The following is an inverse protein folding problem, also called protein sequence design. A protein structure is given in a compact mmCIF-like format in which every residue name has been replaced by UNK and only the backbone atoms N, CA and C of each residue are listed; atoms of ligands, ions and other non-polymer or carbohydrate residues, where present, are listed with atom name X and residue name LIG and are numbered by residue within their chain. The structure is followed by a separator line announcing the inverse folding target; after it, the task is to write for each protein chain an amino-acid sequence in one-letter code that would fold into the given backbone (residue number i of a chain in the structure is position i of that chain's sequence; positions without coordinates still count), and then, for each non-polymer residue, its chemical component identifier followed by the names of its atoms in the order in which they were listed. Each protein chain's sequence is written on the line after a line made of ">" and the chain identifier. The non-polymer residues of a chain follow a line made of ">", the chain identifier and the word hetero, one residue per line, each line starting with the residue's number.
data_IF_074315653783
#
_entry.id   IF_074315653783
#
_cell.length_a   1.000
_cell.length_b   1.000
_cell.length_c   1.000
_cell.angle_alpha   90.00
_cell.angle_beta   90.00
_cell.angle_gamma   90.00
#
_symmetry.space_group_name_H-M   'P 1'
#
loop_
_entity.id
_entity.type
_entity.pdbx_description
1 polymer ?
#
# COMPACT_ATOMS: atom_id res chain seq x y z
N UNK A 1 -12.48 3.40 -7.46
CA UNK A 1 -13.32 3.94 -6.61
C UNK A 1 -12.62 4.72 -5.62
N UNK A 2 -13.57 5.22 -4.59
CA UNK A 2 -12.93 5.98 -3.47
C UNK A 2 -13.88 5.31 -2.26
N UNK A 3 -12.97 5.04 -1.16
CA UNK A 3 -13.70 4.54 0.33
C UNK A 3 -14.69 5.89 0.38
N UNK A 4 -14.78 7.07 0.45
CA UNK A 4 -15.29 8.39 0.64
C UNK A 4 -16.46 8.52 -0.17
N UNK A 5 -16.45 7.78 -1.12
CA UNK A 5 -18.18 7.92 -2.41
C UNK A 5 -19.22 7.08 -1.25
N UNK A 6 -20.20 8.12 -1.95
CA UNK A 6 -21.56 7.90 -0.92
C UNK A 6 -22.00 5.99 -2.36
N UNK A 7 -21.21 5.56 -3.71
CA UNK A 7 -21.20 4.84 -3.93
C UNK A 7 -20.82 3.29 -3.04
N UNK A 8 -19.28 3.70 -2.55
CA UNK A 8 -18.97 2.52 -2.08
C UNK A 8 -19.49 2.34 -1.08
N UNK A 9 -19.73 3.43 0.23
CA UNK A 9 -19.97 3.23 1.55
C UNK A 9 -21.62 2.64 1.29
N UNK A 10 -22.99 3.47 0.28
CA UNK A 10 -23.78 2.29 0.71
C UNK A 10 -24.28 1.34 -0.05
N UNK A 11 -23.66 1.20 -1.09
CA UNK A 11 -23.83 -0.30 -2.06
C UNK A 11 -22.39 -1.50 -2.18
N UNK A 12 -20.97 -1.14 -2.09
CA UNK A 12 -20.41 -2.30 -2.44
C UNK A 12 -19.92 -2.66 -1.39
N UNK A 13 -19.73 -1.50 0.27
CA UNK A 13 -19.42 -2.36 1.05
C UNK A 13 -20.44 -3.03 1.90
N UNK A 14 -21.43 -2.50 1.86
CA UNK A 14 -22.25 -3.60 2.86
C UNK A 14 -22.34 -5.24 1.64
N UNK A 15 -22.76 -4.82 0.88
CA UNK A 15 -23.36 -6.42 -0.20
C UNK A 15 -21.43 -6.71 -0.25
N UNK A 16 -20.59 -6.28 -0.17
CA UNK A 16 -19.31 -7.04 -0.25
C UNK A 16 -18.76 -8.04 1.19
N UNK A 17 -19.41 -7.12 2.58
CA UNK A 17 -19.47 -7.77 3.63
C UNK A 17 -20.82 -9.09 3.92
N UNK A 18 -21.61 -8.80 3.13
CA UNK A 18 -22.90 -9.47 3.69
C UNK A 18 -22.51 -10.82 2.03
N UNK A 19 -22.19 -10.51 1.71
CA UNK A 19 -21.81 -11.95 0.07
C UNK A 19 -20.14 -12.41 0.96
N UNK A 20 -19.42 -11.51 1.43
CA UNK A 20 -18.17 -12.59 2.03
C UNK A 20 -19.00 -13.61 3.01
N UNK A 21 -19.62 -13.11 4.04
CA UNK A 21 -20.03 -14.10 5.18
C UNK A 21 -20.64 -15.00 4.39
N UNK A 22 -22.05 -14.74 3.88
CA UNK A 22 -22.95 -15.82 2.88
C UNK A 22 -21.60 -16.65 2.07
N UNK A 23 -20.93 -16.66 1.40
CA UNK A 23 -20.35 -17.21 0.85
C UNK A 23 -19.26 -17.83 1.29
N UNK A 24 -19.11 -17.61 2.63
CA UNK A 24 -18.41 -18.67 3.76
C UNK A 24 -19.28 -19.24 4.47
N UNK A 25 -20.11 -19.38 4.60
CA UNK A 25 -21.37 -20.70 4.88
C UNK A 25 -21.42 -21.69 4.13
N UNK A 26 -21.32 -21.02 2.72
CA UNK A 26 -21.23 -23.01 1.61
C UNK A 26 -19.22 -23.63 1.42
N UNK A 27 -19.03 -22.34 1.43
CA UNK A 27 -17.30 -23.22 1.53
C UNK A 27 -16.19 -21.74 1.39
N UNK A 28 -15.33 -21.71 2.46
CA UNK A 28 -14.14 -20.96 2.50
C UNK A 28 -13.69 -20.46 1.08
N UNK A 29 -13.36 -21.29 0.14
CA UNK A 29 -13.07 -20.91 -1.21
C UNK A 29 -13.55 -19.61 -1.58
N UNK A 30 -15.03 -19.74 -1.71
CA UNK A 30 -16.05 -18.71 -2.50
C UNK A 30 -16.62 -17.50 -1.30
N UNK A 31 -15.95 -17.32 -0.50
CA UNK A 31 -15.58 -16.29 0.47
C UNK A 31 -14.36 -15.45 -0.19
N UNK A 32 -13.39 -16.10 -0.52
CA UNK A 32 -11.76 -15.39 -0.89
C UNK A 32 -12.15 -15.17 -2.28
N UNK A 33 -13.42 -15.55 -3.25
CA UNK A 33 -13.72 -15.08 -4.33
C UNK A 33 -14.37 -14.06 -4.19
N UNK A 34 -14.90 -14.04 -3.49
CA UNK A 34 -16.33 -12.84 -3.08
C UNK A 34 -14.82 -11.39 -2.93
N UNK A 35 -13.81 -11.60 -2.17
CA UNK A 35 -12.98 -10.10 -1.51
C UNK A 35 -12.26 -10.48 -3.51
N UNK A 36 -11.83 -11.05 -3.88
CA UNK A 36 -10.97 -11.37 -5.40
C UNK A 36 -12.16 -10.17 -6.23
N UNK A 37 -13.46 -10.65 -6.42
CA UNK A 37 -14.10 -10.00 -7.33
C UNK A 37 -14.45 -8.41 -6.82
N UNK A 38 -15.07 -7.94 -5.50
CA UNK A 38 -15.14 -7.09 -5.15
C UNK A 38 -13.79 -6.25 -5.13
N UNK A 39 -12.25 -6.65 -5.43
CA UNK A 39 -11.40 -5.80 -5.33
C UNK A 39 -11.14 -5.75 -6.79
N UNK A 40 -11.31 -6.44 -7.70
CA UNK A 40 -11.00 -6.22 -9.39
C UNK A 40 -11.87 -4.67 -9.22
N UNK A 41 -13.50 -4.98 -8.70
CA UNK A 41 -14.69 -4.19 -9.29
C UNK A 41 -13.85 -2.71 -8.63
N UNK A 42 -13.48 -2.86 -7.50
CA UNK A 42 -12.91 -1.32 -6.48
C UNK A 42 -11.82 -1.08 -7.69
N UNK A 43 -11.23 -2.00 -7.87
CA UNK A 43 -9.97 -1.37 -8.87
C UNK A 43 -9.70 -1.03 -10.18
N UNK A 44 -10.81 -1.40 -10.91
CA UNK A 44 -11.16 -1.28 -12.22
C UNK A 44 -12.03 0.17 -12.24
N UNK A 45 -12.37 0.56 -11.30
CA UNK A 45 -13.85 1.70 -11.72
C UNK A 45 -13.53 3.06 -12.84
N UNK A 46 -13.90 3.11 -13.36
CA UNK A 46 -13.68 4.17 -14.72
C UNK A 46 -12.27 4.14 -15.12
N UNK A 47 -11.06 2.76 -14.71
CA UNK A 47 -9.92 2.78 -15.59
C UNK A 47 -9.51 1.13 -15.68
N UNK A 48 -10.30 0.68 -17.00
CA UNK A 48 -10.16 -1.38 -17.17
C UNK A 48 -9.10 -0.94 -17.50
N UNK A 49 -8.03 -0.09 -18.07
CA UNK A 49 -6.74 -0.48 -18.71
C UNK A 49 -6.04 -1.02 -17.67
N UNK A 50 -5.91 -0.26 -16.48
CA UNK A 50 -4.71 -0.32 -15.21
C UNK A 50 -4.98 -2.36 -14.60
N UNK A 51 -6.00 -2.91 -15.10
CA UNK A 51 -5.94 -4.59 -14.50
C UNK A 51 -4.96 -5.22 -15.64
N UNK A 52 -4.80 -5.00 -16.64
CA UNK A 52 -3.60 -5.46 -17.42
C UNK A 52 -2.41 -5.44 -17.17
N UNK A 53 -1.81 -4.10 -16.34
CA UNK A 53 -0.51 -3.65 -15.98
C UNK A 53 -0.64 -4.48 -14.35
N UNK A 54 -1.54 -4.78 -14.16
CA UNK A 54 -1.72 -5.46 -12.68
C UNK A 54 -1.46 -7.01 -12.95
N UNK A 55 -2.56 -7.04 -14.03
CA UNK A 55 -2.33 -8.78 -14.15
C UNK A 55 -0.79 -9.24 -14.84
N UNK A 56 -0.29 -8.42 -15.68
CA UNK A 56 0.93 -8.67 -15.96
C UNK A 56 1.98 -8.87 -14.99
N UNK A 57 1.62 -8.12 -13.77
CA UNK A 57 2.70 -8.06 -12.59
C UNK A 57 2.33 -9.20 -11.63
N UNK A 58 0.90 -9.82 -11.47
CA UNK A 58 0.56 -10.85 -10.97
C UNK A 58 0.84 -11.86 -11.38
N UNK A 59 0.96 -12.20 -12.72
CA UNK A 59 1.28 -13.67 -13.66
C UNK A 59 3.08 -13.71 -13.47
N UNK A 60 3.95 -12.72 -13.37
CA UNK A 60 5.12 -12.73 -13.72
C UNK A 60 5.69 -13.46 -12.18
N UNK A 61 5.11 -12.80 -10.85
CA UNK A 61 5.22 -13.21 -9.23
C UNK A 61 4.67 -14.20 -9.26
N UNK A 62 4.05 -14.74 -9.47
CA UNK A 62 3.12 -15.98 -8.97
C UNK A 62 3.66 -16.86 -9.85
N UNK A 63 4.18 -16.49 -11.11
CA UNK A 63 5.55 -17.71 -12.01
C UNK A 63 6.45 -17.84 -10.99
N UNK A 64 7.11 -16.92 -10.96
CA UNK A 64 8.39 -16.89 -10.30
C UNK A 64 8.12 -17.46 -8.78
N UNK A 65 7.29 -17.70 -7.89
CA UNK A 65 7.22 -17.88 -6.52
C UNK A 65 6.41 -19.63 -7.07
N UNK A 66 6.04 -19.89 -7.85
CA UNK A 66 5.81 -21.62 -8.22
C UNK A 66 6.90 -22.10 -8.69
N UNK A 67 7.69 -21.20 -9.80
CA UNK A 67 9.27 -21.99 -9.65
C UNK A 67 9.86 -21.94 -8.68
N UNK A 68 10.03 -21.46 -7.66
CA UNK A 68 10.84 -21.23 -6.87
C UNK A 68 10.61 -22.33 -5.47
N UNK A 69 9.12 -22.61 -5.30
CA UNK A 69 8.67 -23.83 -4.45
C UNK A 69 9.24 -25.00 -5.21
N UNK A 70 8.71 -25.03 -6.51
CA UNK A 70 8.80 -26.37 -7.19
C UNK A 70 9.82 -27.51 -7.28
N UNK A 71 10.97 -26.25 -7.46
CA UNK A 71 12.33 -26.57 -7.63
C UNK A 71 13.15 -26.30 -6.12
N UNK A 72 12.61 -26.09 -4.95
CA UNK A 72 12.78 -25.96 -3.46
C UNK A 72 13.83 -25.24 -3.35
N UNK A 73 14.23 -23.97 -4.30
CA UNK A 73 15.76 -23.41 -4.15
C UNK A 73 15.83 -22.06 -3.43
N UNK A 74 15.96 -22.73 -2.61
CA UNK A 74 16.79 -21.47 -1.52
C UNK A 74 17.96 -20.91 -1.66
N UNK A 75 18.06 -20.43 -2.76
CA UNK A 75 18.97 -19.42 -2.98
C UNK A 75 18.59 -17.73 -3.63
N UNK A 76 19.49 -16.75 -2.76
CA UNK A 76 18.53 -15.52 -3.30
C UNK A 76 18.79 -14.94 -4.45
N UNK A 77 20.05 -15.39 -5.19
CA UNK A 77 19.94 -14.99 -6.69
C UNK A 77 18.82 -15.05 -7.92
N UNK A 78 18.11 -15.99 -7.10
CA UNK A 78 16.85 -16.49 -8.06
C UNK A 78 15.17 -15.39 -7.91
N UNK A 79 15.61 -15.30 -6.63
CA UNK A 79 14.89 -13.93 -6.02
C UNK A 79 15.45 -12.43 -7.29
N UNK A 80 16.89 -12.06 -7.51
CA UNK A 80 16.82 -11.01 -7.89
C UNK A 80 15.88 -11.10 -9.26
N UNK A 81 15.62 -12.09 -10.33
CA UNK A 81 14.52 -11.84 -11.07
C UNK A 81 13.43 -10.78 -10.96
N UNK A 82 12.39 -11.80 -9.95
CA UNK A 82 10.99 -10.99 -9.87
C UNK A 82 11.29 -9.78 -9.43
N UNK A 83 12.25 -9.06 -8.22
CA UNK A 83 12.64 -8.15 -7.71
C UNK A 83 13.14 -6.78 -8.68
N UNK A 84 14.32 -7.78 -9.97
CA UNK A 84 14.11 -6.65 -11.10
C UNK A 84 12.94 -6.17 -11.72
N UNK A 85 12.02 -6.97 -12.36
CA UNK A 85 11.13 -6.88 -12.89
C UNK A 85 10.03 -5.61 -12.09
N UNK A 86 9.78 -6.15 -10.88
CA UNK A 86 9.24 -5.23 -9.96
C UNK A 86 9.43 -4.15 -9.91
N UNK A 87 11.16 -3.56 -9.28
CA UNK A 87 11.67 -2.56 -9.04
C UNK A 87 11.36 -1.47 -10.74
N UNK A 88 12.01 -2.48 -11.76
CA UNK A 88 12.09 -1.78 -13.16
C UNK A 88 10.44 -1.13 -13.83
N UNK A 89 9.25 -2.17 -13.60
CA UNK A 89 8.04 -1.63 -13.50
C UNK A 89 7.91 -0.54 -12.84
N UNK A 90 8.25 -0.15 -11.66
CA UNK A 90 8.40 0.89 -10.82
C UNK A 90 8.82 2.57 -11.15
N UNK A 91 10.04 1.81 -11.79
CA UNK A 91 11.09 3.13 -12.26
C UNK A 91 10.25 3.29 -13.55
N UNK A 92 10.49 2.32 -14.62
CA UNK A 92 9.56 2.89 -15.82
C UNK A 92 8.36 3.80 -15.13
N UNK A 93 7.23 3.25 -14.70
CA UNK A 93 6.00 4.19 -15.03
C UNK A 93 6.03 5.17 -13.75
N UNK A 94 6.89 5.46 -12.57
CA UNK A 94 6.84 6.43 -11.96
C UNK A 94 8.23 7.60 -12.21
N UNK A 95 9.09 6.90 -12.75
CA UNK A 95 10.81 7.47 -12.96
C UNK A 95 11.21 7.82 -14.51
N UNK A 96 10.52 7.54 -15.36
CA UNK A 96 11.27 7.41 -16.64
C UNK A 96 11.02 8.84 -16.91
N UNK A 97 9.91 9.92 -17.02
CA UNK A 97 9.99 11.28 -17.33
C UNK A 97 10.98 11.64 -16.74
N UNK A 98 11.25 11.96 -14.78
CA UNK A 98 12.09 12.39 -14.40
C UNK A 98 13.78 11.35 -14.75
N UNK A 99 13.95 10.86 -15.13
CA UNK A 99 15.30 10.42 -15.70
C UNK A 99 15.29 11.39 -16.91
N UNK A 100 14.30 11.29 -18.39
CA UNK A 100 14.31 12.41 -19.42
C UNK A 100 14.66 13.55 -19.10
N UNK A 101 14.33 14.29 -18.21
CA UNK A 101 14.03 15.47 -18.00
C UNK A 101 15.46 15.82 -17.60
N UNK A 102 16.01 14.82 -16.31
CA UNK A 102 17.18 15.21 -15.60
C UNK A 102 18.79 14.82 -17.24
N UNK A 103 18.10 14.02 -18.14
CA UNK A 103 19.25 13.72 -19.55
C UNK A 103 18.93 14.62 -20.46
N UNK A 104 18.17 15.18 -20.62
CA UNK A 104 17.75 16.75 -21.19
C UNK A 104 18.01 17.81 -21.02
N UNK A 105 18.60 17.99 -19.81
CA UNK A 105 19.33 18.89 -18.55
C UNK A 105 20.69 19.13 -18.65
N UNK A 106 21.02 17.73 -18.72
CA UNK A 106 22.89 17.54 -18.34
C UNK A 106 22.94 17.62 -20.08
N UNK A 107 22.72 17.06 -21.17
CA UNK A 107 22.87 16.83 -22.62
C UNK A 107 23.00 17.51 -23.23
N UNK A 108 21.98 18.71 -22.95
CA UNK A 108 21.44 19.96 -23.49
C UNK A 108 20.66 19.43 -24.87
N UNK A 109 20.01 18.31 -24.30
CA UNK A 109 19.06 17.47 -25.92
C UNK A 109 17.31 17.61 -25.16
N UNK A 110 16.95 17.46 -26.20
CA UNK A 110 15.37 17.42 -26.02
C UNK A 110 14.86 16.38 -26.76
N UNK A 111 14.77 15.12 -25.62
CA UNK A 111 14.04 13.47 -25.80
C UNK A 111 12.64 14.01 -25.34
N UNK A 112 11.59 13.22 -26.21
CA UNK A 112 10.09 13.57 -25.83
C UNK A 112 9.97 12.44 -24.43
N UNK A 113 9.28 13.63 -23.73
CA UNK A 113 8.64 12.89 -22.70
C UNK A 113 7.42 11.95 -22.88
N UNK A 114 7.37 10.87 -22.29
CA UNK A 114 6.45 9.61 -22.42
C UNK A 114 5.03 10.09 -21.90
N UNK A 115 4.05 9.58 -22.83
CA UNK A 115 2.62 10.06 -21.82
C UNK A 115 2.38 8.47 -20.95
N UNK A 116 2.54 8.57 -19.78
CA UNK A 116 2.64 7.16 -18.71
C UNK A 116 1.85 7.79 -17.89
N UNK A 117 0.41 6.91 -17.99
CA UNK A 117 -0.73 6.93 -17.33
C UNK A 117 -0.15 6.35 -15.89
N UNK A 118 0.15 6.67 -14.93
CA UNK A 118 0.95 5.61 -13.55
C UNK A 118 -0.31 4.67 -13.38
N UNK A 119 0.19 3.23 -12.88
CA UNK A 119 -1.04 2.64 -12.29
C UNK A 119 -1.12 2.39 -10.90
N UNK A 120 -2.63 3.25 -10.34
CA UNK A 120 -3.14 3.04 -9.49
C UNK A 120 -2.24 1.98 -8.13
N UNK A 121 -1.81 2.52 -7.35
CA UNK A 121 -0.96 1.71 -5.84
C UNK A 121 0.01 1.06 -6.48
N UNK A 122 0.72 1.26 -7.46
CA UNK A 122 1.96 0.39 -8.27
C UNK A 122 2.83 0.28 -7.27
N UNK A 123 3.29 1.14 -6.33
CA UNK A 123 4.04 0.89 -5.09
C UNK A 123 3.60 0.16 -4.74
N UNK A 124 2.10 -0.01 -3.96
CA UNK A 124 1.79 -0.64 -2.64
C UNK A 124 1.80 -2.50 -3.06
N UNK A 125 1.35 -2.88 -4.57
CA UNK A 125 1.00 -4.21 -4.81
C UNK A 125 2.45 -4.42 -5.24
N UNK A 126 3.77 -3.93 -5.56
CA UNK A 126 4.95 -4.00 -6.28
C UNK A 126 5.80 -4.40 -4.62
N UNK A 127 5.70 -3.61 -3.86
CA UNK A 127 6.28 -4.17 -2.49
C UNK A 127 5.49 -5.64 -1.81
N UNK A 128 4.19 -5.47 -1.94
CA UNK A 128 3.66 -6.94 -1.86
C UNK A 128 3.94 -8.22 -2.29
N UNK A 129 3.88 -7.96 -3.76
CA UNK A 129 4.58 -9.06 -4.01
C UNK A 129 5.94 -9.81 -4.03
N UNK A 130 7.29 -8.25 -4.03
CA UNK A 130 8.00 -8.73 -3.50
C UNK A 130 8.35 -9.45 -2.45
N UNK A 131 7.34 -9.37 -0.89
CA UNK A 131 7.28 -9.90 0.12
C UNK A 131 6.98 -11.11 -0.35
N UNK A 132 5.66 -11.59 -1.09
CA UNK A 132 5.20 -12.82 -1.22
C UNK A 132 5.99 -13.57 -1.62
N UNK A 133 7.12 -13.43 -3.10
CA UNK A 133 8.17 -14.30 -3.35
C UNK A 133 9.52 -14.40 -2.43
N UNK A 134 9.51 -13.53 -1.55
CA UNK A 134 10.77 -13.67 -0.63
C UNK A 134 10.02 -14.95 0.88
N UNK A 135 8.86 -14.73 0.99
CA UNK A 135 8.66 -15.34 1.77
C UNK A 135 8.50 -16.51 1.58
N UNK A 136 8.01 -16.60 -0.05
CA UNK A 136 7.87 -18.53 -0.68
C UNK A 136 9.41 -18.90 -0.87
N UNK A 137 10.52 -18.20 -0.91
CA UNK A 137 12.07 -18.60 -1.21
C UNK A 137 12.43 -19.14 0.56
N UNK A 138 12.18 -17.82 1.57
CA UNK A 138 11.93 -18.63 2.62
C UNK A 138 11.57 -19.61 3.66
N UNK A 139 10.55 -19.84 2.61
CA UNK A 139 9.26 -21.35 3.02
C UNK A 139 8.75 -21.30 4.05
N UNK A 140 8.46 -19.83 4.23
CA UNK A 140 7.21 -19.59 5.18
C UNK A 140 5.95 -19.83 4.92
N UNK A 141 5.51 -19.69 3.80
CA UNK A 141 4.37 -20.03 2.89
C UNK A 141 4.09 -21.51 2.72
N UNK A 142 3.69 -22.05 3.77
CA UNK A 142 3.33 -24.18 3.39
C UNK A 142 2.49 -24.08 2.27
N UNK A 143 1.40 -23.41 1.66
CA UNK A 143 0.64 -23.31 0.55
C UNK A 143 0.65 -22.19 -0.31
N UNK A 144 1.35 -22.52 -2.03
CA UNK A 144 1.22 -21.69 -2.86
C UNK A 144 -0.38 -21.92 -3.65
N UNK A 145 -0.90 -21.05 -3.13
CA UNK A 145 -2.56 -21.63 -3.56
C UNK A 145 -2.54 -20.15 -4.46
N UNK A 146 -3.10 -20.11 -5.39
CA UNK A 146 -3.43 -19.28 -6.74
C UNK A 146 -4.52 -18.05 -6.04
N UNK A 147 -5.64 -18.89 -5.49
CA UNK A 147 -6.64 -18.08 -4.74
C UNK A 147 -6.42 -17.12 -3.64
N UNK A 148 -5.23 -17.89 -2.47
CA UNK A 148 -4.57 -17.18 -1.58
C UNK A 148 -3.51 -15.86 -2.14
N UNK A 149 -2.54 -16.63 -3.23
CA UNK A 149 -2.01 -15.46 -3.57
C UNK A 149 -3.19 -13.97 -4.38
N UNK A 150 -4.36 -14.53 -4.74
CA UNK A 150 -4.78 -13.59 -5.62
C UNK A 150 -5.17 -12.58 -4.40
N UNK A 151 -6.16 -13.49 -3.06
CA UNK A 151 -6.85 -12.49 -2.29
C UNK A 151 -5.97 -11.76 -1.44
N UNK A 152 -4.40 -12.34 -1.44
CA UNK A 152 -4.03 -11.66 -0.55
C UNK A 152 -3.07 -10.00 -1.77
N UNK A 153 -2.66 -10.11 -2.86
CA UNK A 153 -2.44 -9.00 -3.62
C UNK A 153 -3.76 -7.87 -3.98
N UNK A 154 -4.84 -8.83 -4.47
CA UNK A 154 -6.14 -7.89 -4.87
C UNK A 154 -6.33 -7.41 -3.77
N UNK A 155 -6.46 -7.56 -2.26
CA UNK A 155 -7.17 -7.19 -1.62
C UNK A 155 -7.61 -5.59 -1.56
N UNK A 156 -8.73 -5.40 -1.40
CA UNK A 156 -8.69 -4.04 -2.09
C UNK A 156 -8.84 -2.66 -1.05
N UNK A 157 -9.38 -3.17 0.71
CA UNK A 157 -8.33 -2.46 1.56
C UNK A 157 -7.41 -1.75 1.52
N UNK A 158 -5.99 -2.56 1.12
CA UNK A 158 -4.74 -2.36 1.19
C UNK A 158 -4.46 -2.17 -0.22
N UNK A 159 -4.78 -2.17 -1.65
CA UNK A 159 -4.38 -2.38 -2.99
C UNK A 159 -3.75 -1.20 -3.25
N UNK A 160 -4.21 -0.17 -3.01
CA UNK A 160 -4.00 1.16 -3.31
C UNK A 160 -3.23 2.38 -2.09
N UNK A 161 -3.40 2.12 -0.68
CA UNK A 161 -2.95 3.30 -0.14
C UNK A 161 -2.50 2.76 1.21
N UNK A 162 -3.49 1.23 1.30
CA UNK A 162 -3.63 0.69 2.78
C UNK A 162 -2.21 0.17 3.53
N UNK A 163 -3.12 -0.50 4.79
CA UNK A 163 -1.47 -0.30 5.48
C UNK A 163 -1.04 -1.88 4.82
N UNK A 164 0.16 -2.00 4.89
CA UNK A 164 1.39 -3.60 4.12
C UNK A 164 1.18 -4.26 4.88
N UNK A 165 0.38 -5.27 5.18
CA UNK A 165 0.45 -6.49 6.13
C UNK A 165 1.39 -7.80 5.32
N UNK A 166 2.65 -8.49 6.20
CA UNK A 166 2.96 -9.43 5.81
C UNK A 166 1.92 -10.52 5.15
N UNK A 167 2.46 -11.49 3.91
CA UNK A 167 1.89 -12.56 3.42
C UNK A 167 1.62 -13.52 3.83
N UNK A 168 1.90 -13.82 5.42
CA UNK A 168 2.13 -14.54 6.09
C UNK A 168 0.77 -14.76 6.87
N UNK A 169 0.99 -13.68 7.78
CA UNK A 169 0.24 -13.19 8.60
C UNK A 169 -1.25 -13.05 7.78
N UNK A 170 -1.28 -12.73 6.79
CA UNK A 170 -1.96 -12.30 6.06
C UNK A 170 -3.41 -13.37 5.67
N UNK A 171 -2.49 -14.35 4.68
CA UNK A 171 -2.82 -15.74 4.37
C UNK A 171 -3.52 -16.47 5.56
N UNK A 172 -2.80 -16.59 6.75
CA UNK A 172 -2.96 -17.53 8.13
C UNK A 172 -4.12 -17.14 8.35
N UNK A 173 -4.98 -15.49 8.36
CA UNK A 173 -6.02 -14.80 8.95
C UNK A 173 -7.35 -15.20 7.91
N UNK A 174 -6.57 -15.69 7.04
CA UNK A 174 -8.05 -15.47 5.70
C UNK A 174 -8.17 -17.48 5.57
N UNK A 175 -7.10 -18.17 6.48
CA UNK A 175 -7.26 -19.63 6.36
C UNK A 175 -7.91 -19.87 7.61
N UNK A 176 -7.93 -19.03 8.83
CA UNK A 176 -8.77 -19.50 10.31
C UNK A 176 -10.07 -19.76 9.76
N UNK A 177 -10.87 -20.73 10.09
CA UNK A 177 -12.31 -21.08 10.62
C UNK A 177 -12.94 -20.24 11.26
N UNK A 178 -12.37 -19.66 12.30
CA UNK A 178 -13.27 -18.48 13.22
C UNK A 178 -13.96 -17.21 12.37
N UNK A 179 -12.35 -16.75 11.72
CA UNK A 179 -12.76 -15.60 11.34
C UNK A 179 -13.83 -15.73 9.79
N UNK A 180 -14.31 -17.27 9.65
CA UNK A 180 -15.10 -17.10 8.85
C UNK A 180 -16.64 -16.92 9.09
N UNK A 181 -17.18 -16.97 10.04
CA UNK A 181 -18.48 -16.51 10.88
C UNK A 181 -18.14 -14.77 11.23
N UNK A 182 -19.90 -14.35 11.02
CA UNK A 182 -20.09 -12.84 11.26
C UNK A 182 -19.37 -13.02 12.52
N UNK A 183 -18.80 -11.40 13.19
CA UNK A 183 -18.47 -11.55 14.68
C UNK A 183 -19.13 -9.86 14.79
N UNK A 184 -19.83 -9.67 15.38
CA UNK A 184 -20.76 -8.32 15.79
C UNK A 184 -19.60 -7.16 16.39
N UNK A 185 -18.72 -7.94 17.37
CA UNK A 185 -18.15 -6.96 17.65
C UNK A 185 -17.11 -6.53 16.53
N UNK A 186 -16.19 -7.54 15.95
CA UNK A 186 -16.07 -6.54 14.66
C UNK A 186 -16.55 -5.67 13.84
N UNK A 187 -17.71 -6.13 13.55
CA UNK A 187 -18.31 -5.27 12.82
C UNK A 187 -18.19 -4.13 13.06
N UNK A 188 -18.93 -4.19 14.58
CA UNK A 188 -19.02 -3.02 15.38
C UNK A 188 -17.94 -1.82 15.71
N UNK A 189 -17.00 -2.41 15.71
CA UNK A 189 -15.17 -1.85 15.48
C UNK A 189 -15.12 -1.22 14.35
N UNK A 190 -15.44 -2.22 13.39
CA UNK A 190 -14.99 -2.02 12.28
C UNK A 190 -15.75 -0.80 11.75
N UNK A 191 -16.83 -0.17 11.51
CA UNK A 191 -17.93 0.92 11.35
C UNK A 191 -17.42 2.36 12.20
N UNK A 192 -16.79 1.60 13.53
CA UNK A 192 -16.55 2.82 14.20
C UNK A 192 -15.03 3.05 13.92
N UNK A 193 -14.45 2.87 13.30
CA UNK A 193 -12.63 3.21 13.11
C UNK A 193 -13.13 3.83 11.54
N UNK A 194 -13.94 3.04 10.51
CA UNK A 194 -14.29 3.69 9.22
C UNK A 194 -14.72 4.93 9.56
N UNK A 195 -15.59 4.84 10.06
CA UNK A 195 -16.39 6.38 10.76
C UNK A 195 -15.24 7.52 11.13
N UNK A 196 -14.33 6.71 11.61
CA UNK A 196 -13.13 7.74 11.72
C UNK A 196 -12.69 8.69 11.37
N UNK A 197 -12.27 7.39 10.38
CA UNK A 197 -11.48 7.67 8.99
C UNK A 197 -11.95 8.41 8.06
N UNK A 198 -13.24 8.55 7.44
CA UNK A 198 -13.84 9.07 6.89
C UNK A 198 -14.46 10.69 7.13
N UNK A 199 -14.08 10.78 8.50
CA UNK A 199 -14.18 12.15 9.48
C UNK A 199 -12.53 12.70 9.00
N UNK A 200 -11.58 11.82 9.42
CA UNK A 200 -10.24 12.43 8.81
C UNK A 200 -10.24 12.96 7.67
N UNK A 201 -10.82 12.37 6.94
CA UNK A 201 -10.58 12.60 5.38
C UNK A 201 -11.57 13.64 5.03
N UNK A 202 -13.11 13.63 5.32
CA UNK A 202 -14.01 14.48 4.20
C UNK A 202 -14.03 15.82 5.23
N UNK A 203 -13.85 15.72 6.72
CA UNK A 203 -14.07 16.94 7.01
C UNK A 203 -12.71 17.74 7.90
N UNK A 204 -11.62 17.16 7.65
CA UNK A 204 -10.44 17.93 7.91
C UNK A 204 -9.29 17.87 6.77
N UNK A 205 -9.24 16.58 6.49
CA UNK A 205 -7.93 16.91 5.04
C UNK A 205 -8.78 17.54 3.40
N UNK A 206 -9.69 17.40 3.45
CA UNK A 206 -10.68 17.81 1.87
C UNK A 206 -10.68 19.34 2.13
N UNK A 207 -10.97 19.69 4.06
CA UNK A 207 -11.10 21.07 3.81
C UNK A 207 -9.46 21.71 3.77
N UNK A 208 -8.63 21.20 4.50
CA UNK A 208 -7.16 22.09 4.62
C UNK A 208 -6.50 21.84 2.78
N UNK A 209 -7.57 20.66 2.61
CA UNK A 209 -6.74 20.54 1.05
C UNK A 209 -7.06 21.91 -0.04
N UNK A 210 -8.55 22.29 0.18
CA UNK A 210 -9.37 23.49 -0.25
C UNK A 210 -7.92 24.35 0.07
N UNK A 211 -7.85 24.93 1.08
CA UNK A 211 -7.02 26.13 1.51
C UNK A 211 -6.00 25.91 1.03
N UNK A 212 -4.99 24.89 0.82
CA UNK A 212 -3.90 24.67 0.57
C UNK A 212 -3.58 24.54 -1.16
N UNK A 213 -5.04 24.49 -2.14
CA UNK A 213 -5.04 24.52 -2.95
C UNK A 213 -5.33 25.93 -3.28
N UNK A 214 -6.11 26.86 -2.66
CA UNK A 214 -6.05 27.98 -3.02
C UNK A 214 -4.85 28.32 -2.93
N UNK A 215 -4.02 28.36 -2.17
CA UNK A 215 -2.95 29.24 -1.56
C UNK A 215 -1.90 29.36 -2.24
N UNK A 216 -1.69 27.41 -3.22
CA UNK A 216 -0.92 27.70 -4.20
C UNK A 216 -1.25 28.38 -5.35
N UNK A 217 -2.67 28.79 -5.84
CA UNK A 217 -3.24 29.06 -6.84
C UNK A 217 -3.02 30.49 -6.96
N UNK A 218 -2.44 31.20 -5.56
CA UNK A 218 -2.19 32.60 -5.32
C UNK A 218 -1.22 32.88 -4.83
N UNK A 219 -0.02 32.14 -4.91
CA UNK A 219 1.46 32.12 -3.90
C UNK A 219 1.76 33.50 -4.40
N UNK A 220 2.00 34.36 -5.73
CA UNK A 220 2.46 35.47 -5.79
C UNK A 220 1.64 36.70 -5.41
N UNK A 221 0.89 36.82 -5.08
CA UNK A 221 0.11 37.75 -3.99
C UNK A 221 0.25 37.04 -2.33
N UNK A 222 0.90 36.10 -1.96
CA UNK A 222 1.21 35.26 -0.85
C UNK A 222 1.49 36.39 0.32
N UNK A 223 1.31 36.52 1.70
CA UNK A 223 2.29 37.25 2.34
C UNK A 223 3.27 36.20 3.20
N UNK A 224 4.36 36.65 4.04
CA UNK A 224 4.66 35.78 4.91
C UNK A 224 4.20 34.47 6.08
N UNK A 225 3.00 35.30 6.03
CA UNK A 225 1.95 34.71 7.26
C UNK A 225 1.16 33.58 6.26
N UNK A 226 0.91 33.92 5.14
CA UNK A 226 -0.14 32.89 4.42
C UNK A 226 0.77 31.77 3.76
N UNK A 227 2.20 32.13 3.94
CA UNK A 227 3.14 31.32 3.71
C UNK A 227 3.31 30.18 4.35
N UNK A 228 3.60 30.64 5.47
CA UNK A 228 3.17 30.14 7.26
C UNK A 228 2.40 28.96 7.75
N UNK A 229 0.81 29.87 7.24
CA UNK A 229 -0.35 29.11 7.52
C UNK A 229 -0.37 27.59 6.35
N UNK A 230 -0.16 28.13 5.04
CA UNK A 230 0.08 27.11 4.08
C UNK A 230 0.91 26.01 4.30
N UNK A 231 2.17 26.15 4.73
CA UNK A 231 3.01 25.03 5.47
C UNK A 231 2.22 24.11 6.51
N UNK A 232 1.54 25.14 7.19
CA UNK A 232 0.97 23.97 8.60
C UNK A 232 -0.57 23.72 8.11
N UNK A 233 -0.79 24.20 6.97
CA UNK A 233 -2.38 23.61 6.50
C UNK A 233 -2.38 22.21 5.76
N UNK A 234 -1.24 22.12 4.94
CA UNK A 234 -0.34 21.03 3.96
C UNK A 234 0.17 19.98 4.43
N UNK A 235 0.99 20.36 6.11
CA UNK A 235 1.30 19.03 6.63
C UNK A 235 -0.46 18.32 7.84
N UNK A 236 -1.04 19.30 7.90
CA UNK A 236 -2.52 18.35 8.35
C UNK A 236 -2.92 18.16 7.21
N UNK A 237 -3.02 18.12 6.09
CA UNK A 237 -3.79 18.06 4.91
C UNK A 237 -3.36 16.82 4.70
N UNK A 238 -1.66 16.38 4.54
CA UNK A 238 -1.47 14.79 4.33
C UNK A 238 -1.52 13.83 5.29
N UNK A 239 -1.26 14.64 7.02
CA UNK A 239 -1.90 13.16 7.73
C UNK A 239 -2.82 13.04 7.93
N UNK A 240 -3.84 13.58 7.96
CA UNK A 240 -5.32 13.38 8.17
C UNK A 240 -5.88 12.38 6.52
N UNK A 241 -5.25 13.19 5.65
CA UNK A 241 -5.50 12.52 4.14
C UNK A 241 -5.09 11.07 4.53
N UNK A 242 -3.83 11.13 4.41
CA UNK A 242 -3.22 9.02 4.80
C UNK A 242 -4.50 8.32 6.05
N UNK A 243 -3.78 8.91 7.10
CA UNK A 243 -4.29 8.91 8.31
C UNK A 243 -5.65 8.26 8.46
N UNK A 244 -6.45 9.46 7.38
CA UNK A 244 -8.35 8.98 6.93
C UNK A 244 -8.32 7.76 6.05
N UNK A 245 -7.64 7.40 5.24
CA UNK A 245 -7.39 6.50 4.39
C UNK A 245 -7.16 4.97 4.90
N UNK A 246 -5.97 4.97 5.25
CA UNK A 246 -5.76 4.01 6.49
C UNK A 246 -6.63 3.21 7.44
N UNK A 247 -7.25 4.21 8.29
CA UNK A 247 -8.36 4.02 9.07
C UNK A 247 -9.49 3.19 8.43
N UNK A 248 -10.20 3.64 7.30
CA UNK A 248 -11.17 3.47 6.57
C UNK A 248 -10.85 1.81 6.16
N UNK A 249 -9.34 1.61 5.46
CA UNK A 249 -9.15 0.35 5.18
C UNK A 249 -8.76 -0.37 6.44
N UNK A 250 -8.45 0.11 7.50
CA UNK A 250 -8.41 -1.05 8.87
C UNK A 250 -9.86 -0.97 9.27
N UNK A 251 -10.59 -0.45 8.92
CA UNK A 251 -12.39 -0.68 9.31
C UNK A 251 -13.02 -1.37 8.64
N UNK A 252 -12.60 -1.34 7.16
CA UNK A 252 -13.13 -2.38 5.89
C UNK A 252 -12.97 -3.78 6.51
N UNK A 253 -11.33 -4.06 6.71
CA UNK A 253 -10.92 -5.24 7.28
C UNK A 253 -10.87 -5.74 8.49
N UNK A 254 -11.80 -5.04 9.27
CA UNK A 254 -12.12 -5.57 10.94
C UNK A 254 -13.48 -5.71 10.51
N UNK A 255 -14.66 -5.36 9.46
CA UNK A 255 -15.50 -5.66 9.11
C UNK A 255 -15.68 -6.89 8.42
N UNK A 256 -14.53 -7.47 7.99
CA UNK A 256 -14.12 -9.07 7.20
C UNK A 256 -13.54 -9.63 8.46
N UNK A 257 -13.39 -9.41 9.26
CA UNK A 257 -12.50 -10.45 10.27
C UNK A 257 -11.10 -10.26 10.00
N UNK A 258 -10.99 -9.48 9.32
CA UNK A 258 -9.25 -9.23 8.76
C UNK A 258 -7.93 -8.36 9.67
N UNK A 259 -7.67 -8.51 10.29
CA UNK A 259 -7.09 -7.41 11.52
C UNK A 259 -5.62 -6.90 9.93
N UNK A 260 -5.80 -5.57 10.03
CA UNK A 260 -4.60 -4.99 9.66
C UNK A 260 -4.29 -4.34 10.33
N UNK A 261 -2.35 -3.75 10.54
CA UNK A 261 -1.66 -3.10 10.81
C UNK A 261 -1.98 -1.70 10.96
N UNK A 262 -1.61 -1.07 11.80
CA UNK A 262 -2.01 0.40 11.91
C UNK A 262 -1.02 0.77 11.31
N UNK A 263 -1.23 2.02 10.87
CA UNK A 263 -0.16 3.49 10.08
C UNK A 263 0.34 4.40 10.52
N UNK A 264 -0.55 4.84 11.42
CA UNK A 264 -0.08 5.66 12.17
C UNK A 264 -0.47 6.03 14.28
N UNK A 265 0.31 6.67 14.66
CA UNK A 265 0.14 6.19 15.74
C UNK A 265 0.50 7.47 16.32
N UNK A 266 -0.23 9.04 16.36
CA UNK A 266 0.21 10.41 16.30
C UNK A 266 1.57 11.04 16.44
N UNK A 267 1.83 10.74 15.56
CA UNK A 267 3.06 11.37 14.99
C UNK A 267 3.68 12.66 15.31
N UNK A 268 2.76 13.46 15.43
CA UNK A 268 3.06 14.58 15.76
C UNK A 268 3.49 14.79 16.99
N UNK A 269 3.29 14.26 18.24
CA UNK A 269 3.38 14.48 19.38
C UNK A 269 4.63 13.53 19.62
N UNK A 270 5.76 13.28 18.91
CA UNK A 270 7.36 12.45 18.70
C UNK A 270 7.70 13.69 19.55
N UNK A 271 8.63 13.12 20.46
CA UNK A 271 9.71 14.10 20.84
C UNK A 271 10.79 13.88 19.81
N UNK A 272 11.14 12.73 18.76
CA UNK A 272 11.97 13.63 18.33
C UNK A 272 12.16 12.86 17.01
N UNK A 273 13.17 13.03 16.13
CA UNK A 273 12.94 12.53 14.64
C UNK A 273 12.86 11.12 14.50
N UNK A 274 13.46 10.08 15.21
CA UNK A 274 13.67 8.59 15.37
C UNK A 274 11.99 8.56 16.06
N UNK A 275 11.40 9.02 16.99
CA UNK A 275 10.42 8.33 17.04
C UNK A 275 9.11 9.15 16.40
N UNK A 276 9.30 10.08 15.69
CA UNK A 276 8.59 10.31 14.59
C UNK A 276 7.95 9.38 13.46
N UNK A 277 9.57 8.69 12.77
CA UNK A 277 9.23 7.64 12.05
C UNK A 277 8.46 6.35 12.65
N UNK A 278 8.78 6.41 13.94
CA UNK A 278 8.07 5.00 14.75
C UNK A 278 6.44 4.87 14.39
N UNK A 279 6.07 6.34 14.62
CA UNK A 279 4.99 6.63 14.48
C UNK A 279 3.96 6.90 13.00
N UNK A 280 4.75 7.36 12.22
CA UNK A 280 4.64 7.81 10.73
C UNK A 280 4.73 6.39 9.95
N UNK A 281 3.69 5.93 9.06
CA UNK A 281 3.44 4.85 8.00
C UNK A 281 4.13 3.82 8.67
N UNK A 282 3.61 3.06 10.10
CA UNK A 282 4.32 2.45 10.49
C UNK A 282 4.70 0.96 10.02
N UNK A 283 3.57 0.57 8.89
CA UNK A 283 3.90 -0.66 8.20
C UNK A 283 5.34 -0.78 7.11
N UNK A 284 5.47 0.88 6.28
CA UNK A 284 5.86 0.79 5.59
C UNK A 284 7.29 0.50 6.26
N UNK A 285 7.51 1.25 7.84
CA UNK A 285 8.88 0.86 7.73
C UNK A 285 9.23 -0.04 8.41
N UNK A 286 8.24 -1.16 8.78
CA UNK A 286 8.33 -2.48 9.77
C UNK A 286 8.55 -2.99 7.75
N UNK A 287 8.17 -2.81 6.75
CA UNK A 287 8.47 -3.65 5.59
C UNK A 287 10.01 -3.34 5.39
N UNK A 288 10.41 -2.02 5.09
CA UNK A 288 11.44 -1.72 4.76
C UNK A 288 12.88 -2.01 5.47
N UNK A 289 12.52 -2.38 6.89
CA UNK A 289 13.63 -3.19 8.12
C UNK A 289 13.60 -4.49 7.77
N UNK A 290 12.48 -5.49 7.21
CA UNK A 290 12.42 -6.39 6.93
C UNK A 290 13.08 -6.82 5.93
N UNK A 291 13.06 -6.03 4.74
CA UNK A 291 13.43 -6.58 3.57
C UNK A 291 14.30 -5.77 2.88
N UNK A 292 14.67 -4.95 3.48
CA UNK A 292 15.91 -3.64 3.27
C UNK A 292 17.25 -3.63 3.90
N UNK A 293 16.89 -3.28 5.33
CA UNK A 293 17.66 -3.01 6.40
C UNK A 293 18.23 -3.95 7.16
N UNK A 294 17.72 -5.22 7.62
CA UNK A 294 18.00 -6.20 7.26
C UNK A 294 18.85 -7.39 6.73
N UNK A 295 18.37 -7.38 5.59
CA UNK A 295 19.26 -8.00 4.76
C UNK A 295 20.80 -7.60 4.22
N UNK A 296 21.06 -5.66 4.45
CA UNK A 296 21.73 -5.06 4.51
C UNK A 296 22.90 -5.31 4.90
N UNK A 297 22.38 -6.08 6.73
CA UNK A 297 23.39 -5.96 7.91
C UNK A 297 22.87 -5.46 8.85
N UNK A 298 21.83 -4.48 8.56
CA UNK A 298 21.47 -4.08 10.02
C UNK A 298 22.28 -2.73 10.33
N UNK A 299 22.19 -3.11 11.84
CA UNK A 299 23.27 -2.45 12.48
C UNK A 299 24.57 -2.92 13.46
N UNK A 300 24.45 -4.82 12.69
CA UNK A 300 25.68 -5.44 13.43
C UNK A 300 26.81 -4.88 12.59
N UNK A 301 27.37 -4.18 11.48
CA UNK A 301 28.23 -4.11 10.67
C UNK A 301 29.46 -2.73 11.27
N UNK A 302 28.69 -2.29 12.62
CA UNK A 302 29.47 -0.66 12.63
C UNK A 302 28.46 0.52 12.46
N UNK A 303 29.04 1.68 13.00
CA UNK A 303 28.27 2.61 12.79
C UNK A 303 28.32 3.20 11.58
N UNK A 304 29.38 3.36 10.72
CA UNK A 304 29.24 3.81 9.02
C UNK A 304 28.03 3.24 8.35
N UNK A 305 27.96 2.06 8.75
CA UNK A 305 27.43 0.88 7.64
C UNK A 305 25.92 0.79 8.13
N UNK A 306 25.40 1.14 9.42
CA UNK A 306 23.90 1.52 9.92
C UNK A 306 23.90 3.02 9.44
N UNK A 307 24.49 4.22 9.24
CA UNK A 307 24.12 5.42 9.11
C UNK A 307 23.55 4.86 7.43
N UNK A 308 24.55 4.00 6.10
CA UNK A 308 24.55 4.18 5.15
C UNK A 308 23.32 3.32 5.06
N UNK A 309 22.66 2.19 5.38
CA UNK A 309 21.32 1.16 5.61
C UNK A 309 20.42 2.09 5.93
N UNK A 310 20.54 3.07 6.79
CA UNK A 310 19.31 3.84 7.40
C UNK A 310 19.20 4.97 5.97
N UNK A 311 19.94 5.72 5.43
CA UNK A 311 20.08 6.33 3.86
C UNK A 311 19.39 5.64 2.78
N UNK A 312 19.77 4.22 2.96
CA UNK A 312 18.91 3.33 1.94
C UNK A 312 17.75 3.21 2.16
N UNK A 313 17.14 3.04 3.37
CA UNK A 313 15.89 2.98 3.53
C UNK A 313 15.12 4.34 3.54
N UNK A 314 15.80 5.49 3.82
CA UNK A 314 15.09 6.44 3.04
C UNK A 314 14.59 7.04 2.09
N UNK A 315 15.59 6.66 1.24
CA UNK A 315 15.61 6.34 -0.41
C UNK A 315 14.60 5.64 -0.68
N UNK A 316 14.20 4.30 -0.33
CA UNK A 316 13.63 3.85 -0.62
C UNK A 316 11.99 4.05 0.15
N UNK A 317 11.87 4.61 1.15
CA UNK A 317 10.88 5.75 1.60
C UNK A 317 10.59 6.99 0.59
N UNK A 318 11.30 7.72 -0.04
CA UNK A 318 11.30 9.01 -1.10
C UNK A 318 10.76 8.16 -2.48
N UNK A 319 11.25 6.70 -3.21
CA UNK A 319 10.79 6.20 -4.02
C UNK A 319 9.24 5.96 -4.01
N UNK A 320 8.40 5.37 -2.84
CA UNK A 320 7.35 5.20 -2.69
C UNK A 320 6.34 6.43 -2.83
N UNK A 321 6.76 7.29 -1.83
CA UNK A 321 6.15 8.71 -1.36
C UNK A 321 6.07 9.79 -2.75
N UNK A 322 6.54 9.82 -3.47
CA UNK A 322 6.66 10.64 -4.81
C UNK A 322 5.92 9.44 -6.05
N UNK A 323 4.05 9.90 -5.89
CA UNK A 323 3.17 9.36 -6.84
C UNK A 323 2.48 10.53 -7.71
#
# INVERSE_FOLDING_TARGET
>A
MQFNSYGFILFVLPVTVLLYFLANKIKPVFGKLVIIIASIIFYSWGRINMLLYLGISLLINYGSALVIKKRKIRNRMVLALPIIVNVGMLVYFKYLNFAISNINAFLGKNFPFQNIILPLGISFYTFQQIAYVVATEQGELENNDLIDYLAYILYFPKLVMGPIIDPVDYISQLNQAERKKVDLTNLAVGIKIFSLGLLKKVLIADTFATAVSWAYTNIDAATSMDCLLLVLFYTFEIYFDFSGYSDMAVGISSMLNIDLPMNFDSPYKAVSIRDFWKRWHISLTKFLTKYIYIPLGGSRKGEAFTYLNTLIVFFGKRIMARG
#
